data_IF_143221231221
#
_entry.id   IF_143221231221
#
_cell.length_a   1.000
_cell.length_b   1.000
_cell.length_c   1.000
_cell.angle_alpha   90.00
_cell.angle_beta   90.00
_cell.angle_gamma   90.00
#
_symmetry.space_group_name_H-M   'P 1'
#
loop_
_entity.id
_entity.type
_entity.pdbx_description
1 polymer ?
#
# COMPACT_ATOMS: atom_id res chain seq x y z
N UNK A 1 -8.12 89.45 17.08
CA UNK A 1 -9.40 88.19 17.29
C UNK A 1 -9.37 87.60 15.50
N UNK A 2 -8.09 86.71 15.58
CA UNK A 2 -8.51 85.69 14.32
C UNK A 2 -8.73 84.15 14.49
N UNK A 3 -9.80 84.39 13.85
CA UNK A 3 -10.14 82.39 13.97
C UNK A 3 -9.65 81.71 12.84
N UNK A 4 -8.85 80.54 13.33
CA UNK A 4 -8.14 80.03 12.66
C UNK A 4 -8.90 78.54 12.22
N UNK A 5 -9.47 78.06 11.03
CA UNK A 5 -10.25 77.29 9.99
C UNK A 5 -9.24 76.19 10.27
N UNK A 6 -9.08 75.02 10.67
CA UNK A 6 -8.79 73.76 10.80
C UNK A 6 -9.59 72.90 9.22
N UNK A 7 -8.91 72.37 8.50
CA UNK A 7 -9.31 71.67 7.23
C UNK A 7 -8.95 70.34 7.43
N UNK A 8 -9.64 69.79 7.77
CA UNK A 8 -9.78 68.29 8.24
C UNK A 8 -9.75 67.63 7.07
N UNK A 9 -8.56 66.73 6.07
CA UNK A 9 -8.52 66.72 4.84
C UNK A 9 -8.65 64.67 5.33
N UNK A 10 -10.35 64.75 5.01
CA UNK A 10 -10.70 62.93 4.96
C UNK A 10 -9.99 62.19 3.63
N UNK A 11 -8.75 61.18 4.32
CA UNK A 11 -8.26 60.17 3.36
C UNK A 11 -9.33 58.64 3.04
N UNK A 12 -9.98 58.94 2.04
CA UNK A 12 -10.75 58.21 1.96
C UNK A 12 -10.33 56.65 0.77
N UNK A 13 -9.25 55.88 2.49
CA UNK A 13 -9.10 54.58 1.35
C UNK A 13 -10.12 53.30 0.59
N UNK A 14 -9.85 53.92 -0.43
CA UNK A 14 -10.67 53.20 -1.60
C UNK A 14 -9.90 51.76 -1.58
N UNK A 15 -10.41 50.50 -0.45
CA UNK A 15 -10.25 49.33 -0.64
C UNK A 15 -10.49 48.39 -1.67
N UNK A 16 -9.75 48.63 -2.65
CA UNK A 16 -10.22 47.68 -3.95
C UNK A 16 -9.90 46.03 -3.42
N UNK A 17 -11.54 45.83 -3.07
CA UNK A 17 -11.36 44.25 -3.22
C UNK A 17 -11.13 43.80 -4.53
N UNK A 18 -9.81 43.00 -4.90
CA UNK A 18 -9.39 42.39 -5.99
C UNK A 18 -10.45 41.31 -5.74
N UNK A 19 -11.81 40.59 -6.14
CA UNK A 19 -12.24 39.71 -6.59
C UNK A 19 -10.86 38.64 -7.07
N UNK A 20 -10.62 37.39 -6.57
CA UNK A 20 -9.88 36.46 -7.08
C UNK A 20 -10.64 36.41 -8.71
N UNK A 21 -9.34 36.26 -9.52
CA UNK A 21 -10.00 35.86 -10.80
C UNK A 21 -10.17 34.72 -10.51
N UNK A 22 -11.38 34.24 -11.18
CA UNK A 22 -11.69 33.11 -11.83
C UNK A 22 -11.23 32.47 -12.28
N UNK A 23 -10.18 31.35 -12.01
CA UNK A 23 -9.66 30.60 -12.82
C UNK A 23 -10.56 30.43 -14.40
N UNK A 24 -9.99 30.58 -15.31
CA UNK A 24 -10.80 30.08 -16.65
C UNK A 24 -10.76 28.85 -16.40
N UNK A 25 -12.19 28.57 -17.06
CA UNK A 25 -12.16 26.57 -16.57
C UNK A 25 -11.75 26.25 -18.19
N UNK A 26 -10.80 25.71 -18.51
CA UNK A 26 -9.86 25.13 -19.16
C UNK A 26 -10.87 24.40 -19.96
N UNK A 27 -11.83 25.07 -21.24
CA UNK A 27 -12.58 24.21 -21.99
C UNK A 27 -11.73 23.40 -22.71
N UNK A 28 -12.22 22.11 -22.63
CA UNK A 28 -11.87 21.17 -23.63
C UNK A 28 -12.42 20.39 -24.76
N UNK A 29 -11.69 20.70 -25.53
CA UNK A 29 -12.52 19.91 -27.11
C UNK A 29 -13.17 18.59 -27.32
N UNK A 30 -14.35 18.49 -27.86
CA UNK A 30 -14.97 17.50 -27.53
C UNK A 30 -14.33 16.36 -28.85
N UNK A 31 -13.30 15.08 -28.79
CA UNK A 31 -13.57 14.55 -29.88
C UNK A 31 -14.81 13.75 -30.74
N UNK A 32 -14.80 13.93 -32.08
CA UNK A 32 -15.83 12.41 -32.67
C UNK A 32 -15.04 12.28 -33.57
N UNK A 33 -15.10 10.47 -33.78
CA UNK A 33 -15.16 9.53 -34.60
C UNK A 33 -15.95 8.21 -34.78
N UNK A 34 -15.53 7.42 -35.03
CA UNK A 34 -15.86 6.11 -35.10
C UNK A 34 -15.21 4.60 -34.74
N UNK A 35 -15.90 3.74 -35.37
CA UNK A 35 -14.72 2.71 -34.87
C UNK A 35 -14.02 2.00 -36.04
N UNK A 36 -12.72 1.34 -36.19
CA UNK A 36 -12.36 0.95 -37.31
C UNK A 36 -12.50 -0.70 -36.82
N UNK A 37 -11.96 -0.65 -35.90
CA UNK A 37 -11.96 -2.19 -35.43
C UNK A 37 -13.20 -2.73 -34.05
N UNK A 38 -13.01 -3.83 -33.84
CA UNK A 38 -14.19 -4.60 -32.67
C UNK A 38 -12.77 -5.93 -32.43
N UNK A 39 -11.99 -5.65 -31.67
CA UNK A 39 -10.77 -6.61 -31.40
C UNK A 39 -11.23 -8.30 -31.13
N UNK A 40 -10.54 -8.81 -30.79
CA UNK A 40 -10.57 -10.50 -30.48
C UNK A 40 -11.37 -10.73 -29.40
N UNK A 41 -10.82 -10.09 -28.44
CA UNK A 41 -11.79 -9.85 -26.94
C UNK A 41 -12.97 -8.74 -26.39
N UNK A 42 -13.80 -8.39 -27.69
CA UNK A 42 -14.52 -7.36 -27.50
C UNK A 42 -14.33 -5.96 -27.49
N UNK A 43 -13.02 -5.20 -27.11
CA UNK A 43 -12.15 -4.29 -27.22
C UNK A 43 -13.04 -3.24 -28.61
N UNK A 44 -12.96 -1.99 -28.89
CA UNK A 44 -13.33 -1.48 -30.02
C UNK A 44 -12.05 -0.51 -29.91
N UNK A 45 -11.50 -0.44 -31.01
CA UNK A 45 -10.75 0.54 -31.61
C UNK A 45 -11.17 2.12 -32.40
N UNK A 46 -10.92 3.17 -31.93
CA UNK A 46 -11.81 4.21 -32.27
C UNK A 46 -11.03 4.69 -33.31
N UNK A 47 -11.60 5.31 -34.17
CA UNK A 47 -11.20 6.34 -35.41
C UNK A 47 -10.84 8.11 -35.01
N UNK A 48 -10.42 8.10 -33.77
CA UNK A 48 -9.90 9.14 -33.08
C UNK A 48 -8.35 9.03 -32.69
N UNK A 49 -7.60 10.03 -33.49
CA UNK A 49 -5.71 9.89 -32.84
C UNK A 49 -5.88 10.22 -31.72
N UNK A 50 -4.81 9.67 -31.31
CA UNK A 50 -4.29 9.80 -29.77
C UNK A 50 -3.64 11.54 -29.12
N UNK A 51 -3.00 11.69 -30.84
CA UNK A 51 -2.22 13.03 -30.84
C UNK A 51 -3.30 14.12 -30.39
N UNK A 52 -4.64 13.98 -31.28
CA UNK A 52 -5.71 15.06 -31.33
C UNK A 52 -6.25 15.18 -29.84
N UNK A 53 -6.38 14.07 -28.60
CA UNK A 53 -6.25 14.14 -27.01
C UNK A 53 -5.21 15.15 -26.73
N UNK A 54 -3.98 14.70 -26.61
CA UNK A 54 -2.48 15.44 -26.53
C UNK A 54 -2.79 16.90 -26.47
N UNK A 55 -2.96 17.00 -28.03
CA UNK A 55 -3.48 18.35 -28.79
C UNK A 55 -4.37 19.05 -28.40
N UNK A 56 -5.28 18.47 -27.85
CA UNK A 56 -7.05 19.01 -26.78
C UNK A 56 -6.40 19.50 -25.35
N UNK A 57 -5.32 18.85 -25.02
CA UNK A 57 -4.33 19.04 -23.67
C UNK A 57 -4.83 18.08 -22.64
N UNK A 58 -5.65 16.91 -23.36
CA UNK A 58 -5.76 15.56 -22.34
C UNK A 58 -4.62 14.95 -22.07
N UNK A 59 -4.72 14.19 -20.56
CA UNK A 59 -3.36 13.85 -19.92
C UNK A 59 -3.83 12.53 -19.79
N UNK A 60 -3.00 11.72 -19.51
CA UNK A 60 -3.08 10.41 -18.20
C UNK A 60 -3.56 9.81 -17.08
N UNK A 61 -4.82 10.10 -16.64
CA UNK A 61 -4.91 9.77 -15.38
C UNK A 61 -6.53 10.82 -15.59
N UNK A 62 -6.71 11.64 -16.60
CA UNK A 62 -8.03 12.23 -16.82
C UNK A 62 -9.42 11.40 -16.77
N UNK A 63 -10.58 11.29 -16.10
CA UNK A 63 -11.47 10.95 -16.29
C UNK A 63 -12.29 11.59 -17.38
N UNK A 64 -12.72 10.33 -18.87
CA UNK A 64 -13.12 10.57 -19.81
C UNK A 64 -14.55 10.38 -20.09
N UNK A 65 -15.65 11.15 -20.40
CA UNK A 65 -16.92 10.13 -20.99
C UNK A 65 -16.53 9.72 -22.27
N UNK A 66 -16.51 8.73 -23.07
CA UNK A 66 -16.30 8.12 -24.02
C UNK A 66 -18.33 7.94 -24.81
N UNK A 67 -18.30 8.16 -25.20
CA UNK A 67 -20.25 8.06 -25.72
C UNK A 67 -19.93 7.10 -27.12
N UNK A 68 -20.67 6.37 -27.02
CA UNK A 68 -20.77 5.50 -28.28
C UNK A 68 -22.15 5.19 -28.69
N UNK A 69 -22.82 5.37 -29.78
CA UNK A 69 -23.84 5.46 -30.28
C UNK A 69 -25.04 6.06 -29.24
N UNK A 70 -24.55 6.93 -28.92
CA UNK A 70 -25.27 8.34 -28.33
C UNK A 70 -25.55 7.91 -25.96
N UNK A 71 -25.15 7.04 -25.83
CA UNK A 71 -24.22 5.82 -24.62
C UNK A 71 -23.27 6.40 -24.44
N UNK A 72 -22.76 7.23 -22.64
CA UNK A 72 -21.63 7.74 -22.02
C UNK A 72 -21.54 6.68 -21.21
N UNK A 73 -19.76 6.29 -21.82
CA UNK A 73 -19.45 5.48 -20.68
C UNK A 73 -17.97 6.49 -19.56
N UNK A 74 -17.90 6.41 -18.60
CA UNK A 74 -16.73 7.16 -17.48
C UNK A 74 -15.70 6.38 -17.54
N UNK A 75 -14.57 6.76 -18.16
CA UNK A 75 -13.69 5.76 -18.41
C UNK A 75 -12.32 6.33 -18.56
N UNK A 76 -11.12 6.05 -17.67
CA UNK A 76 -9.83 7.14 -17.27
C UNK A 76 -8.81 7.16 -18.56
N UNK A 77 -8.49 7.88 -18.96
CA UNK A 77 -7.38 7.98 -20.20
C UNK A 77 -5.88 7.18 -19.67
N UNK A 78 -5.83 6.04 -20.00
CA UNK A 78 -4.45 5.17 -19.50
C UNK A 78 -3.59 4.77 -20.51
N UNK A 79 -2.47 4.50 -19.96
CA UNK A 79 -1.56 3.61 -21.34
C UNK A 79 -1.88 2.27 -21.15
N UNK A 80 -2.48 1.15 -20.27
CA UNK A 80 -2.42 -0.20 -19.89
C UNK A 80 -3.84 -0.96 -19.82
N UNK A 81 -4.10 -1.81 -20.25
CA UNK A 81 -5.64 -2.54 -18.72
C UNK A 81 -5.25 -2.23 -17.86
N UNK A 82 -4.07 -2.66 -17.32
CA UNK A 82 -3.53 -3.59 -15.91
C UNK A 82 -3.65 -1.78 -15.30
N UNK A 83 -3.82 -0.45 -15.68
CA UNK A 83 -4.08 0.72 -14.71
C UNK A 83 -5.49 1.07 -14.74
N UNK A 84 -6.13 0.14 -14.50
CA UNK A 84 -7.53 0.03 -13.74
C UNK A 84 -7.74 -1.70 -13.24
N UNK A 85 -8.76 -1.56 -12.60
CA UNK A 85 -9.24 -2.69 -11.70
C UNK A 85 -9.53 -3.63 -12.54
N UNK A 86 -9.53 -5.25 -12.87
CA UNK A 86 -10.42 -5.75 -13.59
C UNK A 86 -12.08 -6.03 -13.47
N UNK A 87 -12.43 -5.72 -14.49
CA UNK A 87 -13.95 -5.44 -15.22
C UNK A 87 -14.27 -4.02 -14.94
N UNK A 88 -13.44 -3.01 -14.85
CA UNK A 88 -13.60 -1.62 -14.94
C UNK A 88 -12.95 -0.94 -16.53
N UNK A 89 -13.63 -0.47 -16.60
CA UNK A 89 -13.57 0.72 -18.04
C UNK A 89 -12.33 1.47 -18.29
N UNK A 90 -11.77 1.63 -19.02
CA UNK A 90 -10.61 2.25 -19.70
C UNK A 90 -10.53 2.85 -21.16
N UNK A 91 -9.84 3.92 -21.38
CA UNK A 91 -9.43 4.31 -22.90
C UNK A 91 -8.23 3.76 -22.87
N UNK A 92 -7.55 3.28 -23.57
CA UNK A 92 -6.24 2.84 -23.39
C UNK A 92 -5.72 3.45 -25.10
N UNK A 93 -4.82 4.28 -24.51
CA UNK A 93 -3.61 4.86 -25.59
C UNK A 93 -2.59 3.95 -26.01
N UNK A 94 -2.71 3.20 -26.97
CA UNK A 94 -1.73 2.06 -27.20
C UNK A 94 -1.30 2.19 -28.95
N UNK A 95 0.20 2.52 -29.12
CA UNK A 95 1.16 2.28 -30.14
C UNK A 95 0.23 3.41 -31.66
N UNK A 96 -0.29 4.33 -30.62
CA UNK A 96 -0.95 5.45 -32.25
C UNK A 96 -2.47 5.21 -31.83
N UNK A 97 -3.50 4.58 -31.59
CA UNK A 97 -4.84 4.19 -31.43
C UNK A 97 -5.19 4.14 -30.09
N UNK A 98 -6.37 4.68 -30.19
CA UNK A 98 -7.06 4.88 -29.25
C UNK A 98 -8.27 3.81 -28.54
N UNK A 99 -8.04 3.22 -27.66
CA UNK A 99 -8.92 1.33 -27.65
C UNK A 99 -9.96 1.62 -26.31
N UNK A 100 -10.80 1.38 -26.02
CA UNK A 100 -12.41 2.09 -25.13
C UNK A 100 -12.06 0.31 -24.93
N UNK A 101 -11.86 -0.05 -23.74
CA UNK A 101 -12.08 -1.62 -23.15
C UNK A 101 -12.56 -1.58 -21.89
N UNK A 102 -12.73 -2.65 -21.63
CA UNK A 102 -12.93 -3.55 -20.15
C UNK A 102 -11.92 -4.34 -20.07
N UNK A 103 -11.39 -3.72 -18.67
CA UNK A 103 -10.35 -4.66 -18.53
C UNK A 103 -10.31 -6.41 -17.89
N UNK A 104 -10.11 -7.49 -18.74
CA UNK A 104 -10.94 -8.46 -18.44
C UNK A 104 -11.74 -8.99 -18.77
N UNK A 105 -12.41 -7.53 -19.51
CA UNK A 105 -14.04 -7.98 -20.04
C UNK A 105 -14.37 -7.79 -21.66
N UNK A 106 -15.68 -7.96 -21.97
CA UNK A 106 -15.54 -7.17 -23.71
C UNK A 106 -16.67 -6.33 -24.13
N UNK A 107 -16.34 -5.26 -23.82
CA UNK A 107 -16.86 -3.62 -24.35
C UNK A 107 -18.27 -4.13 -25.06
N UNK A 108 -17.65 -4.65 -26.29
CA UNK A 108 -18.81 -4.77 -27.38
C UNK A 108 -20.16 -5.51 -27.55
N UNK A 109 -19.61 -6.72 -26.72
CA UNK A 109 -20.86 -7.76 -26.31
C UNK A 109 -21.52 -7.01 -24.96
N UNK A 110 -20.80 -6.87 -23.81
CA UNK A 110 -21.64 -6.25 -22.83
C UNK A 110 -22.69 -5.13 -22.83
N UNK A 111 -22.15 -3.94 -24.12
CA UNK A 111 -22.82 -2.87 -24.38
C UNK A 111 -23.78 -3.04 -25.54
N UNK A 112 -24.01 -4.36 -26.09
CA UNK A 112 -24.73 -4.63 -27.57
C UNK A 112 -24.41 -3.73 -28.64
N UNK A 113 -23.14 -3.70 -28.71
CA UNK A 113 -22.47 -2.78 -30.02
C UNK A 113 -22.68 -4.18 -31.18
N UNK A 114 -22.38 -5.45 -30.76
CA UNK A 114 -22.18 -7.25 -31.50
C UNK A 114 -22.14 -8.15 -30.80
N UNK A 115 -22.45 -8.79 -31.16
CA UNK A 115 -22.68 -10.17 -30.84
C UNK A 115 -21.22 -11.36 -31.30
N UNK A 116 -20.14 -11.47 -30.70
CA UNK A 116 -19.57 -12.17 -30.91
C UNK A 116 -20.04 -13.97 -31.54
N UNK A 117 -19.80 -14.21 -32.44
CA UNK A 117 -19.76 -15.70 -32.83
C UNK A 117 -18.61 -16.76 -33.57
N UNK A 118 -18.63 -17.51 -32.70
CA UNK A 118 -17.39 -18.48 -32.77
C UNK A 118 -17.62 -19.57 -33.66
N UNK A 119 -16.60 -20.28 -34.62
CA UNK A 119 -17.45 -20.73 -35.66
C UNK A 119 -16.43 -22.22 -34.50
N UNK A 120 -16.67 -23.94 -35.51
CA UNK A 120 -15.76 -24.52 -34.95
C UNK A 120 -14.32 -24.64 -34.91
N UNK A 121 -13.68 -23.94 -35.66
CA UNK A 121 -12.65 -23.99 -36.40
C UNK A 121 -11.61 -23.17 -35.63
N UNK A 122 -12.49 -22.31 -34.47
CA UNK A 122 -11.62 -21.12 -33.66
C UNK A 122 -11.74 -20.06 -34.17
N UNK A 123 -12.04 -20.00 -35.09
CA UNK A 123 -12.33 -18.62 -35.94
C UNK A 123 -13.28 -17.62 -35.89
N UNK A 124 -13.28 -16.81 -35.51
CA UNK A 124 -14.67 -15.39 -35.02
C UNK A 124 -15.27 -14.09 -36.02
N UNK A 125 -16.49 -14.06 -36.00
CA UNK A 125 -16.79 -12.99 -36.79
C UNK A 125 -17.63 -12.15 -35.83
N UNK A 126 -18.13 -10.55 -35.53
CA UNK A 126 -19.11 -10.05 -35.24
C UNK A 126 -20.32 -9.49 -35.95
N UNK A 127 -21.40 -10.47 -35.33
CA UNK A 127 -22.60 -10.12 -35.62
C UNK A 127 -23.42 -8.79 -35.07
N UNK A 128 -23.45 -7.69 -35.87
CA UNK A 128 -24.43 -6.59 -35.54
C UNK A 128 -25.63 -6.54 -35.63
N UNK A 129 -26.43 -5.58 -34.44
CA UNK A 129 -27.88 -5.34 -34.30
C UNK A 129 -28.42 -5.16 -35.91
N UNK A 130 -29.70 -5.04 -35.97
CA UNK A 130 -30.40 -5.51 -37.74
C UNK A 130 -30.25 -3.75 -38.20
N UNK A 131 -29.80 -3.60 -39.05
CA UNK A 131 -29.68 -2.16 -39.62
C UNK A 131 -28.39 -1.47 -39.17
N UNK A 132 -27.43 -1.95 -38.50
CA UNK A 132 -26.27 -1.56 -38.09
C UNK A 132 -25.25 -2.07 -38.62
N UNK A 133 -24.11 -1.54 -38.90
CA UNK A 133 -22.56 -1.94 -39.26
C UNK A 133 -21.72 -1.47 -38.54
N UNK A 134 -19.99 -1.70 -38.50
CA UNK A 134 -19.08 -1.33 -37.73
C UNK A 134 -18.96 0.34 -38.27
N UNK A 135 -19.18 0.48 -39.26
CA UNK A 135 -19.24 1.83 -39.90
C UNK A 135 -20.17 2.71 -39.37
N UNK A 136 -20.94 2.15 -38.60
CA UNK A 136 -22.57 3.15 -38.05
C UNK A 136 -22.72 3.56 -36.61
N UNK A 137 -21.33 2.90 -36.14
CA UNK A 137 -21.06 3.25 -34.59
C UNK A 137 -20.31 4.69 -34.63
N UNK A 138 -20.64 5.34 -34.02
CA UNK A 138 -20.39 6.97 -33.66
C UNK A 138 -19.57 7.02 -32.16
N UNK A 139 -18.44 7.97 -32.47
CA UNK A 139 -17.80 7.66 -31.30
C UNK A 139 -17.57 9.12 -30.74
N UNK A 140 -17.74 9.85 -29.40
CA UNK A 140 -17.20 11.01 -29.33
C UNK A 140 -16.79 11.01 -27.57
N UNK A 141 -15.66 11.94 -27.32
CA UNK A 141 -14.44 11.71 -25.97
C UNK A 141 -14.68 13.59 -25.92
N UNK A 142 -15.14 13.19 -24.34
CA UNK A 142 -15.47 14.88 -23.69
C UNK A 142 -14.45 14.42 -22.58
N UNK A 143 -14.25 15.53 -21.77
CA UNK A 143 -13.67 15.52 -20.27
C UNK A 143 -14.87 15.55 -19.12
N UNK A 144 -14.39 14.61 -18.61
CA UNK A 144 -15.36 14.69 -17.05
C UNK A 144 -15.06 15.36 -16.58
N UNK A 145 -13.74 15.08 -15.72
CA UNK A 145 -13.16 15.73 -14.86
C UNK A 145 -11.32 15.73 -14.99
N UNK A 146 -10.93 16.47 -14.79
CA UNK A 146 -9.79 16.91 -15.04
C UNK A 146 -8.61 16.18 -13.99
N UNK A 147 -8.25 14.99 -14.56
CA UNK A 147 -7.26 14.09 -13.31
C UNK A 147 -8.43 13.53 -12.33
N UNK A 148 -9.37 13.25 -13.12
CA UNK A 148 -10.47 12.74 -11.81
C UNK A 148 -10.17 11.07 -11.67
N UNK A 149 -8.91 10.44 -12.22
CA UNK A 149 -8.20 8.89 -12.11
C UNK A 149 -6.92 9.63 -11.88
N UNK A 150 -6.07 10.46 -11.41
CA UNK A 150 -4.52 10.62 -11.43
C UNK A 150 -3.87 10.06 -10.47
N UNK A 151 -4.53 9.62 -9.45
CA UNK A 151 -3.98 8.97 -8.39
C UNK A 151 -4.31 7.81 -8.27
N UNK A 152 -5.13 7.30 -8.96
CA UNK A 152 -5.24 5.46 -8.99
C UNK A 152 -4.67 4.97 -10.16
N UNK A 153 -4.39 6.28 -11.45
CA UNK A 153 -2.89 5.91 -12.58
C UNK A 153 -1.83 5.83 -11.90
N UNK A 154 -1.13 6.68 -10.81
CA UNK A 154 0.13 6.81 -10.10
C UNK A 154 0.39 5.34 -8.96
N UNK A 155 -0.87 4.93 -8.90
CA UNK A 155 -0.92 3.85 -7.53
C UNK A 155 -0.81 2.79 -8.66
N UNK A 156 -1.48 2.66 -9.64
CA UNK A 156 -1.09 1.02 -10.54
C UNK A 156 -0.07 1.17 -11.56
N UNK A 157 0.79 2.17 -11.33
CA UNK A 157 2.28 2.00 -12.01
C UNK A 157 3.36 1.60 -10.84
N UNK A 158 2.56 1.63 -9.98
CA UNK A 158 4.05 1.13 -8.73
C UNK A 158 4.19 -0.16 -9.21
N UNK A 159 5.40 -0.53 -9.40
CA UNK A 159 5.75 -1.77 -9.38
C UNK A 159 7.13 -1.81 -7.95
N UNK A 160 7.08 -3.66 -7.64
CA UNK A 160 8.30 -3.99 -6.45
C UNK A 160 8.37 -5.66 -7.00
N UNK A 161 9.61 -5.93 -6.74
CA UNK A 161 10.41 -7.38 -6.73
C UNK A 161 9.76 -8.27 -5.92
N UNK A 162 10.12 -9.53 -5.74
CA UNK A 162 9.62 -10.51 -4.75
C UNK A 162 11.03 -11.09 -4.76
N UNK A 163 12.08 -10.27 -4.78
CA UNK A 163 13.71 -11.16 -4.48
C UNK A 163 14.44 -10.28 -3.59
N UNK A 164 14.51 -10.98 -2.67
CA UNK A 164 14.78 -10.82 -1.34
C UNK A 164 16.35 -9.80 -0.95
N UNK A 165 16.76 -10.34 -2.26
CA UNK A 165 18.33 -9.24 -2.36
C UNK A 165 17.86 -7.80 -2.60
N UNK A 166 17.07 -7.36 -3.32
CA UNK A 166 16.49 -5.99 -3.58
C UNK A 166 16.28 -5.44 -2.35
N UNK A 167 15.92 -6.03 -0.94
CA UNK A 167 15.71 -5.23 0.21
C UNK A 167 16.44 -5.29 1.33
N UNK A 168 16.62 -4.07 1.84
CA UNK A 168 17.91 -3.54 2.83
C UNK A 168 17.77 -4.76 3.97
N UNK A 169 16.79 -5.65 4.36
CA UNK A 169 16.66 -6.44 5.26
C UNK A 169 15.74 -7.36 5.57
N UNK A 170 15.33 -8.76 6.17
CA UNK A 170 14.23 -9.55 6.30
C UNK A 170 13.13 -8.94 6.82
N UNK A 171 12.89 -7.97 7.62
CA UNK A 171 12.12 -7.32 7.99
C UNK A 171 11.22 -6.30 7.20
N UNK A 172 11.99 -5.66 6.31
CA UNK A 172 11.78 -4.50 4.76
C UNK A 172 11.08 -5.73 4.07
N UNK A 173 11.76 -7.30 3.37
CA UNK A 173 11.60 -7.78 3.09
C UNK A 173 10.11 -8.83 3.38
N UNK A 174 10.08 -8.66 4.49
CA UNK A 174 8.77 -9.18 4.89
C UNK A 174 7.54 -8.33 5.41
N UNK A 175 8.03 -6.98 5.41
CA UNK A 175 7.32 -6.28 5.71
C UNK A 175 6.60 -6.13 7.23
N UNK A 176 7.08 -7.25 8.04
CA UNK A 176 7.44 -6.84 9.17
C UNK A 176 8.09 -6.25 10.06
N UNK A 177 7.30 -5.44 10.96
CA UNK A 177 7.15 -4.69 12.56
C UNK A 177 6.72 -4.41 13.61
N UNK A 178 7.23 -4.05 14.51
CA UNK A 178 6.81 -4.03 15.77
C UNK A 178 6.13 -2.26 15.38
N UNK A 179 4.98 -1.89 15.98
CA UNK A 179 3.98 -0.73 15.48
C UNK A 179 3.93 -0.36 16.91
N UNK A 180 5.12 0.70 17.11
CA UNK A 180 4.78 1.23 18.37
C UNK A 180 4.51 2.74 18.34
N UNK A 181 3.30 3.02 18.29
CA UNK A 181 2.75 4.56 18.23
C UNK A 181 1.54 4.67 19.28
N UNK A 182 1.30 6.16 19.45
CA UNK A 182 0.08 6.38 21.12
C UNK A 182 0.27 5.64 22.15
N UNK A 183 -0.67 4.68 22.64
CA UNK A 183 -0.46 4.13 23.68
C UNK A 183 -0.15 2.51 23.83
N UNK A 184 0.56 2.15 22.21
CA UNK A 184 0.93 0.97 22.23
C UNK A 184 1.82 0.41 23.18
N UNK A 185 1.86 -0.72 23.75
CA UNK A 185 3.23 -0.99 25.01
C UNK A 185 4.11 -1.13 24.00
N UNK A 186 5.61 -1.77 24.86
CA UNK A 186 6.55 -1.93 24.16
C UNK A 186 6.58 -3.48 23.27
N UNK A 187 6.86 -3.46 22.37
CA UNK A 187 6.47 -5.08 21.28
C UNK A 187 5.39 -5.29 21.78
N UNK A 188 4.32 -4.77 21.71
CA UNK A 188 3.07 -5.21 22.19
C UNK A 188 2.27 -5.76 20.83
N UNK A 189 2.86 -5.08 19.77
CA UNK A 189 1.48 -5.17 18.49
C UNK A 189 2.77 -5.30 17.23
N UNK A 190 2.60 -6.16 16.39
CA UNK A 190 3.11 -6.45 14.97
C UNK A 190 2.25 -6.63 13.61
N UNK A 191 3.04 -5.79 12.51
CA UNK A 191 2.66 -6.25 11.37
C UNK A 191 3.49 -7.01 10.30
N UNK A 192 3.14 -7.76 9.30
CA UNK A 192 3.95 -8.37 8.54
C UNK A 192 3.37 -9.00 7.44
N UNK A 193 3.41 -9.09 6.06
CA UNK A 193 2.80 -10.59 5.02
C UNK A 193 2.97 -11.62 5.76
N UNK A 194 2.54 -12.51 4.87
CA UNK A 194 1.83 -13.67 5.75
C UNK A 194 3.18 -14.54 5.80
N UNK A 195 3.18 -15.14 7.15
CA UNK A 195 4.21 -16.12 7.55
C UNK A 195 3.46 -17.57 6.94
N UNK A 196 3.08 -17.84 6.11
CA UNK A 196 2.38 -19.19 5.75
C UNK A 196 2.04 -19.06 4.94
N UNK A 197 1.46 -18.70 4.16
CA UNK A 197 1.66 -18.34 2.58
C UNK A 197 2.68 -17.81 1.90
N UNK A 198 3.08 -18.82 1.37
CA UNK A 198 4.31 -18.62 0.43
C UNK A 198 4.50 -18.20 -0.99
N UNK A 199 3.29 -18.13 -1.28
CA UNK A 199 3.37 -17.59 -2.87
C UNK A 199 4.22 -16.15 -3.52
N UNK A 200 4.89 -15.06 -2.36
CA UNK A 200 5.37 -13.83 -2.35
C UNK A 200 6.89 -14.40 -2.14
N UNK A 201 7.29 -15.80 -1.81
CA UNK A 201 8.80 -16.21 -0.97
C UNK A 201 9.02 -15.01 0.48
N UNK A 202 8.16 -15.12 0.94
CA UNK A 202 8.24 -13.99 2.30
C UNK A 202 8.25 -15.07 3.90
N UNK A 203 7.20 -15.80 3.35
CA UNK A 203 6.36 -17.04 4.87
C UNK A 203 7.88 -17.17 5.51
N UNK A 204 8.73 -17.84 5.34
CA UNK A 204 10.05 -18.28 6.25
C UNK A 204 10.94 -17.01 7.20
N UNK A 205 10.84 -15.51 6.46
CA UNK A 205 11.32 -14.64 6.99
C UNK A 205 10.24 -14.18 7.96
N UNK A 206 8.75 -14.01 7.19
CA UNK A 206 8.29 -13.35 8.48
C UNK A 206 7.92 -14.81 9.24
N UNK A 207 8.05 -15.97 9.68
CA UNK A 207 8.08 -17.05 10.63
C UNK A 207 8.99 -16.59 11.56
N UNK A 208 10.82 -16.82 10.75
CA UNK A 208 11.40 -16.24 11.87
C UNK A 208 11.33 -14.86 12.69
N UNK A 209 10.99 -14.08 11.98
CA UNK A 209 11.00 -12.36 12.99
C UNK A 209 9.71 -12.93 13.93
N UNK A 210 8.64 -13.72 13.82
CA UNK A 210 7.24 -13.52 14.20
C UNK A 210 7.85 -14.24 15.45
N UNK A 211 9.00 -15.25 15.40
CA UNK A 211 9.47 -16.25 16.26
C UNK A 211 10.28 -15.48 17.26
N UNK A 212 11.73 -14.60 16.91
CA UNK A 212 12.13 -13.63 17.33
C UNK A 212 11.96 -12.34 18.09
N UNK A 213 10.57 -12.12 17.85
CA UNK A 213 9.74 -10.89 18.42
C UNK A 213 8.76 -11.66 19.42
N UNK A 214 8.49 -13.22 19.89
CA UNK A 214 8.06 -13.76 20.48
C UNK A 214 6.58 -13.79 20.62
N UNK A 215 6.07 -13.58 19.53
CA UNK A 215 4.48 -13.91 18.96
C UNK A 215 3.59 -14.45 19.72
N UNK A 216 2.77 -14.52 20.60
CA UNK A 216 1.99 -15.34 20.80
C UNK A 216 0.59 -15.48 20.60
N UNK A 217 -0.41 -14.40 19.58
CA UNK A 217 -1.56 -14.80 18.88
C UNK A 217 -1.38 -13.63 17.95
N UNK A 218 -1.90 -14.66 16.96
CA UNK A 218 -1.98 -14.19 15.04
C UNK A 218 -3.09 -13.53 14.90
N UNK A 219 -3.47 -12.76 14.16
CA UNK A 219 -4.73 -12.39 13.46
C UNK A 219 -4.69 -12.69 12.15
N UNK A 220 -4.83 -13.90 11.14
CA UNK A 220 -4.75 -13.81 9.59
C UNK A 220 -6.09 -13.17 9.05
N UNK A 221 -5.69 -12.48 8.61
CA UNK A 221 -6.74 -11.81 7.71
C UNK A 221 -6.88 -12.30 6.28
N UNK A 222 -6.35 -13.44 5.71
CA UNK A 222 -6.26 -13.58 4.72
C UNK A 222 -7.31 -15.16 3.99
N UNK A 223 -6.43 -16.05 5.06
CA UNK A 223 -6.85 -17.12 4.79
C UNK A 223 -7.77 -17.54 5.62
N UNK A 224 -8.10 -18.99 5.30
CA UNK A 224 -9.42 -20.30 5.84
C UNK A 224 -8.44 -20.96 6.70
N UNK A 225 -8.96 -21.43 7.48
CA UNK A 225 -8.18 -23.06 8.27
C UNK A 225 -7.63 -23.78 7.21
N UNK A 226 -8.69 -24.16 6.21
CA UNK A 226 -8.55 -25.28 4.84
C UNK A 226 -7.13 -24.70 4.28
N UNK A 227 -7.41 -23.31 3.96
CA UNK A 227 -6.31 -22.92 3.20
C UNK A 227 -5.01 -23.04 3.97
N UNK A 228 -5.00 -22.42 5.15
CA UNK A 228 -3.75 -22.83 6.01
C UNK A 228 -3.39 -23.86 6.68
N UNK A 229 -4.39 -25.16 6.35
CA UNK A 229 -3.69 -26.49 6.61
C UNK A 229 -2.96 -27.13 4.90
N UNK A 230 -3.66 -26.60 3.86
CA UNK A 230 -3.20 -26.72 3.49
C UNK A 230 -1.71 -26.12 2.45
N UNK A 231 -1.57 -25.47 2.64
CA UNK A 231 -0.14 -24.76 2.94
C UNK A 231 1.25 -25.53 4.15
N UNK A 232 0.53 -25.77 5.14
CA UNK A 232 1.25 -26.67 6.09
C UNK A 232 1.48 -28.08 5.56
N UNK A 233 0.49 -28.77 5.02
CA UNK A 233 0.97 -29.55 4.05
C UNK A 233 1.71 -29.81 3.21
N UNK A 234 1.72 -28.98 2.45
CA UNK A 234 2.45 -28.79 1.11
C UNK A 234 4.12 -29.17 0.78
N UNK A 235 4.87 -29.43 0.14
CA UNK A 235 6.22 -29.63 -0.17
C UNK A 235 6.57 -28.18 0.12
N UNK A 236 8.00 -28.43 0.76
CA UNK A 236 8.98 -27.33 1.01
C UNK A 236 8.68 -26.32 1.91
N UNK A 237 7.37 -26.70 2.81
CA UNK A 237 6.93 -25.86 4.00
C UNK A 237 7.62 -25.36 4.78
N UNK A 238 8.31 -24.11 4.80
CA UNK A 238 9.66 -23.89 5.63
C UNK A 238 8.43 -22.67 6.63
N UNK A 239 7.89 -22.95 7.50
CA UNK A 239 7.16 -22.05 8.32
C UNK A 239 6.99 -22.62 10.05
N UNK A 240 8.22 -23.08 10.77
CA UNK A 240 7.43 -23.92 11.75
C UNK A 240 6.86 -23.22 12.67
N UNK A 241 7.65 -22.04 13.34
CA UNK A 241 6.93 -21.14 14.22
C UNK A 241 5.30 -20.81 14.11
N UNK A 242 4.57 -20.50 12.80
CA UNK A 242 3.49 -20.24 12.53
C UNK A 242 2.41 -21.50 12.83
N UNK A 243 3.21 -22.64 12.33
CA UNK A 243 2.62 -24.05 12.59
C UNK A 243 1.90 -24.34 14.14
N UNK A 244 3.32 -23.91 14.93
CA UNK A 244 3.32 -24.50 16.19
C UNK A 244 2.56 -23.74 16.86
N UNK A 245 2.40 -22.43 16.80
CA UNK A 245 0.99 -21.71 17.05
C UNK A 245 -0.31 -22.02 16.18
N UNK A 246 -0.80 -22.33 15.68
CA UNK A 246 -1.61 -22.47 14.74
C UNK A 246 -1.63 -23.72 15.49
N UNK A 247 -1.59 -24.96 15.75
CA UNK A 247 -1.96 -26.12 16.31
C UNK A 247 -1.86 -25.87 17.79
N UNK A 248 -1.29 -25.08 18.19
CA UNK A 248 -2.01 -24.40 20.15
C UNK A 248 -3.57 -23.82 19.71
N UNK A 249 -3.77 -23.04 19.01
CA UNK A 249 -4.61 -22.47 18.62
C UNK A 249 -4.48 -20.88 19.24
N UNK A 250 -3.64 -20.46 18.49
CA UNK A 250 -3.20 -19.44 18.77
C UNK A 250 -3.16 -18.45 17.55
N UNK A 251 -3.82 -18.88 16.39
CA UNK A 251 -4.30 -18.35 15.11
C UNK A 251 -5.50 -18.46 15.03
N UNK A 252 -6.13 -16.83 14.80
CA UNK A 252 -7.38 -16.64 14.50
C UNK A 252 -7.69 -16.43 12.78
N UNK A 253 -7.82 -17.26 11.78
CA UNK A 253 -7.74 -17.49 10.73
C UNK A 253 -9.11 -16.48 10.08
N UNK A 254 -9.70 -15.99 9.49
CA UNK A 254 -10.81 -14.74 9.32
C UNK A 254 -11.08 -15.06 7.83
N UNK A 255 -10.22 -15.19 6.97
CA UNK A 255 -10.60 -15.42 5.38
C UNK A 255 -11.77 -14.01 4.89
N UNK A 256 -11.04 -12.96 5.38
CA UNK A 256 -11.65 -11.70 4.75
C UNK A 256 -11.36 -10.90 3.29
N UNK A 257 -12.39 -10.63 2.52
CA UNK A 257 -12.05 -10.07 1.33
C UNK A 257 -11.17 -8.33 1.49
N UNK A 258 -11.40 -7.40 0.32
CA UNK A 258 -10.57 -6.22 0.43
C UNK A 258 -11.80 -4.89 0.38
N UNK A 259 -12.73 -5.58 0.21
CA UNK A 259 -13.98 -4.82 0.60
C UNK A 259 -14.55 -4.01 2.24
N UNK A 260 -13.55 -3.27 2.68
CA UNK A 260 -13.31 -2.47 4.24
C UNK A 260 -14.77 -1.97 4.98
N UNK A 261 -15.93 -1.95 3.79
CA UNK A 261 -17.12 -1.79 3.92
C UNK A 261 -18.31 -2.69 4.03
N UNK A 262 -17.93 -3.85 3.35
CA UNK A 262 -18.90 -5.03 3.55
C UNK A 262 -19.18 -5.13 5.17
N UNK A 263 -20.55 -5.87 5.13
CA UNK A 263 -21.07 -6.26 6.48
C UNK A 263 -20.17 -7.43 6.90
N UNK A 264 -19.82 -8.26 6.11
CA UNK A 264 -19.49 -9.59 6.05
C UNK A 264 -17.53 -9.07 6.53
N UNK A 265 -16.94 -8.27 6.57
CA UNK A 265 -15.74 -7.84 6.39
C UNK A 265 -15.49 -7.43 8.04
N UNK A 266 -16.55 -6.60 8.53
CA UNK A 266 -16.90 -5.72 10.22
C UNK A 266 -17.08 -6.69 10.10
N UNK A 267 -17.99 -8.26 10.64
CA UNK A 267 -18.61 -9.07 11.47
C UNK A 267 -17.12 -10.13 11.82
N UNK A 268 -16.23 -10.31 10.66
CA UNK A 268 -15.20 -11.61 10.84
C UNK A 268 -13.87 -10.43 11.34
N UNK A 269 -13.76 -9.27 11.26
CA UNK A 269 -13.04 -8.48 11.73
C UNK A 269 -13.22 -8.41 13.47
N UNK A 270 -14.94 -8.21 13.95
CA UNK A 270 -14.98 -8.32 15.04
C UNK A 270 -14.52 -9.88 16.31
N UNK A 271 -14.28 -10.37 15.14
CA UNK A 271 -13.91 -11.83 15.87
C UNK A 271 -12.37 -11.94 16.24
N UNK A 272 -11.60 -11.30 14.77
CA UNK A 272 -10.12 -11.12 15.09
C UNK A 272 -10.12 -10.55 16.27
N UNK A 273 -10.60 -9.29 16.60
CA UNK A 273 -10.25 -8.39 17.50
C UNK A 273 -10.67 -9.20 19.08
N UNK A 274 -11.88 -9.50 18.93
CA UNK A 274 -12.09 -10.32 20.42
C UNK A 274 -11.07 -11.73 20.51
N UNK A 275 -10.52 -12.00 19.63
CA UNK A 275 -9.39 -12.76 19.94
C UNK A 275 -8.37 -12.11 20.46
N UNK A 276 -7.96 -11.07 20.26
CA UNK A 276 -6.44 -10.15 20.78
C UNK A 276 -7.05 -9.83 22.18
N UNK A 277 -8.38 -9.47 22.68
CA UNK A 277 -8.87 -9.13 23.65
C UNK A 277 -9.37 -10.34 24.85
N UNK A 278 -9.11 -12.02 24.29
CA UNK A 278 -9.19 -13.24 24.99
C UNK A 278 -7.79 -13.58 25.01
N UNK A 279 -6.53 -13.64 24.35
CA UNK A 279 -5.68 -13.81 24.14
C UNK A 279 -4.50 -12.82 24.64
N UNK A 280 -3.23 -13.40 25.30
CA UNK A 280 -2.20 -12.77 25.79
C UNK A 280 -0.95 -12.38 24.43
N UNK A 281 -0.49 -11.48 24.33
CA UNK A 281 0.25 -10.92 22.82
C UNK A 281 1.81 -11.44 23.22
N UNK A 282 2.74 -10.69 22.62
CA UNK A 282 2.47 -10.07 21.25
C UNK A 282 1.63 -10.67 20.68
N UNK A 283 1.14 -9.29 19.75
CA UNK A 283 -0.05 -9.80 18.20
C UNK A 283 0.98 -9.96 17.35
N UNK A 284 0.54 -10.43 16.60
CA UNK A 284 0.72 -10.19 14.85
C UNK A 284 -0.59 -10.66 14.50
N UNK A 285 -0.75 -8.93 13.18
CA UNK A 285 -1.74 -9.03 12.10
C UNK A 285 -1.18 -9.20 10.50
N UNK A 286 -1.59 -10.38 9.88
CA UNK A 286 -1.13 -10.53 8.89
C UNK A 286 -2.23 -10.60 7.59
N UNK A 287 -1.94 -10.28 6.39
CA UNK A 287 -2.81 -10.80 5.30
C UNK A 287 -1.61 -11.43 4.60
N UNK A 288 -1.89 -11.17 2.86
CA UNK A 288 -0.98 -11.71 2.21
C UNK A 288 0.02 -11.09 1.89
N UNK A 289 0.58 -9.40 1.83
CA UNK A 289 1.34 -8.69 1.52
C UNK A 289 1.70 -7.88 2.96
N UNK A 290 0.55 -7.73 3.96
CA UNK A 290 0.71 -6.99 5.33
C UNK A 290 0.42 -5.96 4.84
N UNK A 291 -0.51 -5.46 3.38
CA UNK A 291 -0.30 -3.79 3.20
C UNK A 291 -1.82 -3.39 3.50
N UNK A 292 -2.68 -4.34 2.28
CA UNK A 292 -4.20 -3.39 2.62
C UNK A 292 -4.94 -3.80 3.89
N UNK A 293 -5.37 -5.26 3.87
CA UNK A 293 -6.22 -5.78 5.23
C UNK A 293 -5.38 -5.80 6.50
N UNK A 294 -3.90 -5.59 6.46
CA UNK A 294 -3.11 -5.25 7.71
C UNK A 294 -3.08 -3.86 8.16
N UNK A 295 -2.90 -3.46 6.96
CA UNK A 295 -2.92 -1.91 6.93
C UNK A 295 -4.07 -1.25 7.48
N UNK A 296 -5.30 -2.00 7.36
CA UNK A 296 -6.59 -1.17 8.04
C UNK A 296 -6.85 -1.48 9.44
N UNK A 297 -6.41 -2.62 9.69
CA UNK A 297 -6.00 -2.85 10.91
C UNK A 297 -5.34 -2.87 11.89
N UNK A 298 -4.28 -2.51 11.29
CA UNK A 298 -3.33 -1.49 12.07
C UNK A 298 -3.74 -0.31 12.68
N UNK A 299 -3.97 0.26 11.49
CA UNK A 299 -4.99 2.02 11.55
C UNK A 299 -5.91 1.90 12.29
N UNK A 300 -6.82 0.81 12.20
CA UNK A 300 -7.74 0.85 13.42
C UNK A 300 -7.46 0.55 14.94
N UNK A 301 -6.88 -0.24 14.97
CA UNK A 301 -5.82 -0.41 16.51
C UNK A 301 -5.08 0.83 16.95
N UNK A 302 -4.26 1.62 15.97
CA UNK A 302 -3.27 2.46 16.42
C UNK A 302 -3.95 3.65 16.49
N UNK A 303 -5.44 3.87 15.90
CA UNK A 303 -6.34 4.96 16.14
C UNK A 303 -6.95 4.53 17.59
N UNK A 304 -7.17 3.61 17.89
CA UNK A 304 -7.79 3.09 19.29
C UNK A 304 -6.98 3.11 20.60
N UNK A 305 -5.66 3.08 20.40
CA UNK A 305 -4.53 3.45 21.02
C UNK A 305 -3.89 5.17 21.13
N UNK A 306 -4.43 5.89 20.56
CA UNK A 306 -4.14 7.13 20.50
C UNK A 306 -3.41 7.70 19.86
N UNK A 307 -3.07 6.85 19.02
CA UNK A 307 -2.08 7.71 17.98
C UNK A 307 -2.40 8.68 16.97
N UNK A 308 -1.63 9.90 16.68
CA UNK A 308 -2.05 11.07 15.97
C UNK A 308 -2.14 10.93 14.35
N UNK A 309 -3.11 11.01 14.10
CA UNK A 309 -3.10 11.00 12.61
C UNK A 309 -1.30 11.16 11.33
N UNK A 310 -0.90 11.77 11.67
CA UNK A 310 0.38 11.87 11.29
C UNK A 310 1.28 10.40 11.47
N UNK A 311 1.38 9.81 12.90
CA UNK A 311 1.79 8.57 13.75
C UNK A 311 1.37 7.52 12.57
N UNK A 312 -0.33 7.27 12.52
CA UNK A 312 -1.10 6.22 11.49
C UNK A 312 -0.70 6.69 9.81
N UNK A 313 -0.67 7.44 9.62
CA UNK A 313 -0.20 7.74 8.51
C UNK A 313 1.41 7.08 8.37
N UNK A 314 2.04 7.80 8.83
CA UNK A 314 3.77 7.19 8.70
C UNK A 314 3.18 5.68 8.98
N UNK A 315 3.17 4.94 9.92
CA UNK A 315 3.16 3.58 9.56
C UNK A 315 2.52 2.72 8.59
N UNK A 316 1.39 3.51 7.76
CA UNK A 316 1.01 2.88 6.90
C UNK A 316 1.76 2.76 5.88
N UNK A 317 2.14 4.55 5.73
CA UNK A 317 3.03 4.55 4.19
C UNK A 317 4.64 3.59 4.44
N UNK A 318 4.92 3.31 5.39
CA UNK A 318 6.00 2.59 5.53
C UNK A 318 6.20 1.50 4.68
N UNK A 319 4.86 0.56 4.52
CA UNK A 319 5.21 -0.54 3.47
C UNK A 319 5.02 0.14 2.45
N UNK A 320 5.05 0.90 2.06
CA UNK A 320 4.85 1.46 0.55
C UNK A 320 6.03 2.23 -0.33
N UNK A 321 6.98 2.97 0.67
CA UNK A 321 8.63 3.26 0.68
C UNK A 321 9.13 1.80 1.09
N UNK A 322 8.98 0.87 1.62
CA UNK A 322 9.76 -0.52 1.91
C UNK A 322 9.22 -1.19 0.48
N UNK A 323 8.46 -1.60 -0.26
CA UNK A 323 7.80 -2.00 -1.00
C UNK A 323 8.41 -1.32 -2.63
N UNK A 324 7.62 -0.02 -2.68
CA UNK A 324 8.03 0.77 -3.50
C UNK A 324 8.99 1.69 -3.90
N UNK A 325 9.84 1.54 -2.61
CA UNK A 325 10.87 2.79 -2.48
C UNK A 325 10.18 4.62 -2.54
N UNK A 326 9.10 4.49 -2.33
CA UNK A 326 8.61 5.94 -2.36
C UNK A 326 8.89 7.03 -1.54
N UNK A 327 9.72 7.73 -2.17
CA UNK A 327 9.69 9.37 -1.38
C UNK A 327 8.71 9.72 -0.46
N UNK A 328 9.12 10.31 0.06
CA UNK A 328 8.29 11.07 1.03
C UNK A 328 8.10 12.39 -0.20
N UNK A 329 6.32 13.01 0.54
CA UNK A 329 6.27 14.28 -0.59
C UNK A 329 6.53 14.19 -2.09
N UNK A 330 6.76 12.64 -2.54
CA UNK A 330 6.33 12.72 -3.62
C UNK A 330 5.12 12.52 -4.83
N UNK A 331 4.51 12.28 -6.15
CA UNK A 331 3.33 12.60 -6.28
C UNK A 331 3.31 10.73 -6.21
N UNK A 332 3.68 10.24 -5.96
CA UNK A 332 3.04 8.42 -6.19
C UNK A 332 2.46 8.50 -4.30
N UNK A 333 3.69 8.87 -3.68
CA UNK A 333 3.41 9.09 -2.20
C UNK A 333 2.26 9.65 -2.04
N UNK A 334 1.84 10.79 -2.48
CA UNK A 334 0.89 11.42 -1.85
C UNK A 334 -0.61 10.88 -2.57
N UNK A 335 -0.69 10.43 -3.79
CA UNK A 335 -1.67 9.00 -4.44
C UNK A 335 -1.44 8.32 -3.52
N UNK A 336 -0.79 7.41 -3.22
CA UNK A 336 -1.20 6.37 -2.01
C UNK A 336 -1.67 6.59 -0.58
N UNK A 337 -1.06 8.16 0.05
CA UNK A 337 -1.62 8.38 1.04
C UNK A 337 -2.92 8.93 0.89
N UNK A 338 -3.53 9.95 -0.29
CA UNK A 338 -4.81 10.42 -0.37
C UNK A 338 -5.48 9.10 -0.85
N UNK A 339 -5.49 8.19 -1.60
CA UNK A 339 -6.22 7.29 -2.27
C UNK A 339 -6.74 6.06 -0.98
N UNK A 340 -5.28 5.61 -0.56
CA UNK A 340 -5.65 4.73 0.76
C UNK A 340 -5.74 4.88 2.35
N UNK A 341 -4.50 5.42 2.89
CA UNK A 341 -4.79 5.89 4.44
C UNK A 341 -5.69 6.76 4.88
N UNK A 342 -5.84 7.56 4.19
CA UNK A 342 -6.81 8.87 4.13
C UNK A 342 -8.63 8.27 4.21
N UNK A 343 -8.59 7.21 3.00
CA UNK A 343 -9.84 6.70 2.65
C UNK A 343 -10.19 5.35 3.80
N UNK A 344 -8.96 4.97 4.88
CA UNK A 344 -8.94 3.97 5.51
C UNK A 344 -9.94 5.03 6.71
N UNK A 345 -9.21 5.92 7.13
CA UNK A 345 -9.25 7.17 8.25
C UNK A 345 -10.58 7.49 8.22
N UNK A 346 -11.22 7.65 6.92
CA UNK A 346 -12.41 7.95 6.53
C UNK A 346 -13.19 6.86 6.99
N UNK A 347 -13.15 5.98 6.37
CA UNK A 347 -13.98 4.63 6.90
C UNK A 347 -14.57 4.79 8.21
N UNK A 348 -13.06 4.63 9.48
CA UNK A 348 -13.07 4.44 10.85
C UNK A 348 -14.00 5.57 11.26
N UNK A 349 -13.71 6.82 10.67
CA UNK A 349 -14.16 7.73 11.31
C UNK A 349 -15.84 8.02 11.21
N UNK A 350 -16.07 7.04 10.19
CA UNK A 350 -17.16 7.72 9.55
C UNK A 350 -17.40 9.76 8.78
N UNK A 351 -16.26 9.62 9.01
CA UNK A 351 -16.43 11.22 8.32
C UNK A 351 -16.90 11.70 7.44
N UNK A 352 -17.08 13.15 6.79
CA UNK A 352 -17.46 13.40 5.06
C UNK A 352 -16.11 13.55 4.13
N UNK A 353 -16.48 13.29 3.35
CA UNK A 353 -15.10 13.50 2.43
C UNK A 353 -14.54 15.20 2.40
N UNK A 354 -13.12 15.72 2.43
CA UNK A 354 -12.77 16.42 2.71
C UNK A 354 -12.52 16.88 4.16
N UNK A 355 -12.95 16.15 4.70
CA UNK A 355 -12.65 16.38 6.05
C UNK A 355 -11.37 16.43 6.81
N UNK A 356 -11.06 17.29 7.67
CA UNK A 356 -9.60 17.96 8.54
C UNK A 356 -9.43 16.76 9.25
N UNK A 357 -9.32 15.64 9.30
CA UNK A 357 -9.06 14.21 9.93
C UNK A 357 -7.94 14.16 11.13
N UNK A 358 -6.97 15.35 10.85
CA UNK A 358 -6.02 16.03 11.96
C UNK A 358 -6.73 16.75 12.98
N UNK A 359 -8.50 17.12 12.82
CA UNK A 359 -8.87 17.31 14.06
C UNK A 359 -10.16 16.42 14.25
N UNK A 360 -10.03 15.09 14.13
CA UNK A 360 -10.74 14.36 14.34
C UNK A 360 -10.26 13.34 15.60
N UNK A 361 -11.10 13.16 16.46
CA UNK A 361 -10.79 12.29 17.51
C UNK A 361 -11.02 10.80 17.13
N UNK A 362 -9.49 10.29 16.35
CA UNK A 362 -9.66 9.39 16.25
C UNK A 362 -9.81 7.84 17.10
N UNK A 363 -9.40 7.95 18.24
CA UNK A 363 -9.46 7.61 19.72
C UNK A 363 -11.03 7.12 19.43
N UNK A 364 -11.95 7.98 19.80
CA UNK A 364 -13.34 8.07 20.06
C UNK A 364 -13.90 7.13 18.85
N UNK A 365 -13.46 7.05 17.60
CA UNK A 365 -13.80 7.08 16.41
C UNK A 365 -13.45 5.49 16.35
N UNK A 366 -12.68 4.94 16.31
CA UNK A 366 -11.77 3.70 16.49
C UNK A 366 -12.38 2.80 17.43
N UNK A 367 -13.02 3.29 18.52
CA UNK A 367 -14.02 2.53 19.60
C UNK A 367 -15.54 2.60 18.93
N UNK A 368 -15.64 3.37 18.62
CA UNK A 368 -17.28 3.51 17.73
C UNK A 368 -17.45 2.84 17.12
N UNK A 369 -16.57 2.65 16.08
CA UNK A 369 -16.19 1.57 15.34
C UNK A 369 -16.42 0.28 15.55
N UNK A 370 -15.70 -0.11 16.65
CA UNK A 370 -15.45 -1.29 17.23
C UNK A 370 -17.09 -2.05 17.51
N UNK A 371 -17.11 -0.78 18.40
CA UNK A 371 -18.55 -1.12 19.02
C UNK A 371 -19.99 -1.70 17.53
N UNK A 372 -19.79 -0.95 16.66
CA UNK A 372 -20.87 -1.08 15.53
C UNK A 372 -20.57 -2.10 14.58
N UNK A 373 -19.54 -2.85 14.56
CA UNK A 373 -18.75 -3.81 14.24
C UNK A 373 -19.79 -5.19 14.98
N UNK A 374 -19.70 -4.81 16.56
CA UNK A 374 -20.42 -6.04 17.31
C UNK A 374 -19.54 -6.15 18.45
N UNK A 375 -18.45 -5.60 19.07
CA UNK A 375 -17.58 -5.63 19.91
C UNK A 375 -18.39 -4.87 21.28
N UNK A 376 -18.41 -5.57 22.07
CA UNK A 376 -18.77 -5.02 23.43
C UNK A 376 -17.80 -3.99 24.32
N UNK A 377 -18.91 -3.00 25.19
CA UNK A 377 -17.36 -1.84 25.65
C UNK A 377 -16.97 -3.18 26.72
N UNK A 378 -16.78 -3.72 27.57
CA UNK A 378 -15.96 -4.93 27.82
C UNK A 378 -14.62 -5.12 27.12
N UNK A 379 -14.88 -5.79 25.68
CA UNK A 379 -13.84 -6.49 24.75
C UNK A 379 -13.34 -5.27 24.50
N UNK A 380 -13.77 -4.18 24.05
CA UNK A 380 -12.59 -3.09 23.62
C UNK A 380 -12.04 -2.67 24.82
N UNK A 381 -12.45 -2.47 26.07
CA UNK A 381 -11.65 -1.78 27.05
C UNK A 381 -10.54 -3.15 27.49
N UNK A 382 -11.02 -4.68 27.38
CA UNK A 382 -9.79 -5.91 27.56
C UNK A 382 -8.72 -5.32 26.48
N UNK A 383 -8.81 -5.08 25.23
CA UNK A 383 -8.42 -5.09 23.95
C UNK A 383 -7.44 -3.78 24.34
N UNK A 384 -7.98 -2.66 24.84
CA UNK A 384 -7.00 -1.63 24.97
C UNK A 384 -6.01 -2.12 26.19
N UNK A 385 -6.23 -2.86 27.00
CA UNK A 385 -5.68 -3.02 28.48
C UNK A 385 -4.53 -4.24 27.73
N UNK A 386 -4.80 -5.34 27.03
CA UNK A 386 -4.00 -5.93 26.40
C UNK A 386 -2.95 -5.59 25.61
N UNK A 387 -3.67 -4.49 24.37
CA UNK A 387 -2.49 -3.86 24.08
C UNK A 387 -1.47 -2.60 24.40
N UNK A 388 -1.73 -2.22 25.35
CA UNK A 388 -0.82 -1.59 26.13
C UNK A 388 0.20 -1.83 27.00
N UNK A 389 0.21 -3.32 27.16
CA UNK A 389 1.29 -3.96 27.94
C UNK A 389 2.28 -3.94 27.50
N UNK A 390 3.42 -3.83 27.86
CA UNK A 390 5.03 -3.80 27.81
C UNK A 390 5.11 -5.66 27.58
N UNK A 391 6.28 -6.10 26.59
CA UNK A 391 6.34 -7.26 26.15
C UNK A 391 8.15 -7.34 26.16
N UNK A 392 8.64 -8.51 26.89
CA UNK A 392 10.25 -8.17 26.44
C UNK A 392 10.17 -9.06 25.28
N UNK A 393 10.85 -9.04 24.32
CA UNK A 393 11.44 -9.72 23.56
C UNK A 393 12.41 -10.45 24.12
N UNK A 394 12.78 -11.78 24.19
CA UNK A 394 13.51 -12.58 24.64
C UNK A 394 14.41 -12.53 23.88
N UNK A 395 15.41 -11.53 22.87
CA UNK A 395 16.47 -11.70 22.65
C UNK A 395 17.44 -12.77 23.40
N UNK A 396 17.60 -13.63 23.07
CA UNK A 396 18.28 -14.85 23.54
C UNK A 396 19.39 -13.91 24.08
N UNK A 397 19.43 -13.82 25.25
CA UNK A 397 20.32 -13.13 25.80
C UNK A 397 21.64 -14.04 25.71
N UNK A 398 23.06 -13.39 25.94
CA UNK A 398 24.01 -13.83 25.01
C UNK A 398 24.51 -15.10 26.57
N UNK A 399 24.63 -16.26 26.00
CA UNK A 399 24.22 -17.27 27.19
C UNK A 399 25.44 -16.86 28.63
N UNK A 400 24.84 -17.07 29.53
CA UNK A 400 25.28 -16.80 30.77
C UNK A 400 26.81 -16.64 31.03
N UNK A 401 27.21 -15.94 30.95
CA UNK A 401 29.00 -15.80 31.24
C UNK A 401 29.50 -16.54 31.91
N UNK A 402 29.89 -17.99 31.53
CA UNK A 402 30.74 -18.23 32.18
C UNK A 402 32.44 -17.62 32.43
N UNK A 403 33.14 -17.98 33.89
CA UNK A 403 33.68 -16.89 34.01
C UNK A 403 34.74 -16.76 33.04
N UNK A 404 35.49 -15.28 32.71
CA UNK A 404 35.82 -14.58 31.59
C UNK A 404 37.21 -15.52 31.42
N UNK A 405 37.30 -15.94 29.57
CA UNK A 405 38.41 -16.40 28.92
C UNK A 405 38.24 -14.98 28.01
N UNK A 406 40.28 -14.64 27.90
CA UNK A 406 39.92 -13.23 27.83
C UNK A 406 39.47 -12.55 26.59
N UNK A 407 38.69 -12.00 26.64
CA UNK A 407 38.06 -10.61 25.63
C UNK A 407 38.66 -10.45 24.14
N UNK A 408 38.92 -10.96 23.05
CA UNK A 408 39.76 -11.03 21.71
C UNK A 408 39.47 -9.42 21.23
N UNK A 409 40.27 -9.08 21.31
CA UNK A 409 41.27 -7.71 20.99
C UNK A 409 40.21 -7.11 19.84
N UNK A 410 39.94 -6.02 19.71
CA UNK A 410 39.56 -5.54 18.46
C UNK A 410 40.02 -5.75 17.22
N UNK A 411 40.35 -6.37 16.07
CA UNK A 411 40.94 -6.25 15.31
C UNK A 411 40.52 -5.00 14.28
N UNK A 412 41.84 -4.59 13.27
CA UNK A 412 41.46 -3.59 12.37
C UNK A 412 41.26 -4.35 10.88
N UNK A 413 40.75 -4.51 10.13
CA UNK A 413 40.65 -4.58 9.12
C UNK A 413 41.06 -3.17 7.74
N UNK A 414 41.81 -3.29 6.87
CA UNK A 414 42.04 -2.93 6.23
C UNK A 414 41.16 -2.49 4.51
N UNK A 415 40.22 -1.89 4.12
CA UNK A 415 39.75 -2.38 2.90
C UNK A 415 40.70 -2.43 2.04
N UNK A 416 40.45 -3.54 1.02
CA UNK A 416 40.90 -4.43 -0.28
C UNK A 416 39.67 -3.66 -1.55
N UNK A 417 40.79 -3.44 -2.67
CA UNK A 417 39.90 -3.50 -3.98
C UNK A 417 38.98 -4.36 -4.14
N UNK A 418 37.61 -3.73 -4.41
CA UNK A 418 36.60 -4.43 -4.52
C UNK A 418 35.77 -5.22 -3.06
N UNK A 419 36.05 -4.59 -1.85
CA UNK A 419 35.58 -4.75 -0.93
C UNK A 419 33.86 -3.75 -0.90
N UNK A 420 33.11 -4.49 0.03
CA UNK A 420 31.89 -3.92 0.42
C UNK A 420 31.88 -4.27 1.97
N UNK A 421 30.84 -3.95 2.60
CA UNK A 421 31.02 -4.25 4.62
C UNK A 421 30.09 -5.69 4.64
N UNK A 422 29.63 -5.89 3.02
CA UNK A 422 28.93 -7.42 3.49
C UNK A 422 30.14 -8.77 3.40
N UNK A 423 31.50 -8.25 2.25
CA UNK A 423 32.13 -9.47 1.66
C UNK A 423 33.53 -9.43 2.70
N UNK A 424 33.43 -8.17 3.77
CA UNK A 424 34.38 -7.96 4.94
C UNK A 424 33.51 -8.63 6.09
N UNK A 425 32.05 -8.72 6.10
CA UNK A 425 31.36 -9.09 7.07
C UNK A 425 31.93 -10.74 7.14
N UNK A 426 31.51 -11.27 5.61
CA UNK A 426 31.18 -12.66 5.32
C UNK A 426 33.11 -13.48 5.13
N UNK A 427 34.25 -12.49 5.68
CA UNK A 427 35.63 -12.99 6.03
C UNK A 427 35.28 -13.18 7.16
N UNK A 428 35.17 -12.20 7.93
CA UNK A 428 35.75 -12.21 9.46
C UNK A 428 35.01 -12.83 10.26
N UNK A 429 33.43 -12.71 9.57
CA UNK A 429 32.37 -13.38 10.63
C UNK A 429 31.90 -15.27 9.94
N UNK A 430 32.07 -15.25 8.89
CA UNK A 430 31.56 -16.54 8.11
C UNK A 430 30.51 -15.91 7.37
N UNK A 431 29.76 -14.96 7.77
CA UNK A 431 28.18 -14.54 7.17
C UNK A 431 28.14 -13.27 6.95
N UNK A 432 27.94 -12.51 5.25
CA UNK A 432 27.57 -11.33 5.38
C UNK A 432 26.59 -10.45 6.18
N UNK A 433 25.88 -11.14 6.99
CA UNK A 433 24.25 -10.71 7.14
C UNK A 433 25.14 -9.83 8.45
N UNK A 434 26.25 -9.99 9.31
CA UNK A 434 27.27 -9.29 9.91
C UNK A 434 27.24 -8.02 9.69
N UNK A 435 27.40 -7.03 8.61
CA UNK A 435 28.01 -5.84 7.80
C UNK A 435 27.59 -5.06 8.39
N UNK A 436 26.67 -5.21 9.49
CA UNK A 436 26.22 -3.43 10.01
C UNK A 436 27.04 -3.80 11.70
N UNK A 437 27.09 -4.66 12.00
CA UNK A 437 28.21 -4.67 13.22
C UNK A 437 28.96 -3.91 13.17
N UNK A 438 29.71 -4.05 11.46
CA UNK A 438 30.89 -3.41 11.32
C UNK A 438 30.53 -1.89 10.89
N UNK A 439 29.60 -1.90 10.58
CA UNK A 439 29.23 -0.71 9.89
C UNK A 439 28.72 0.73 11.30
N UNK A 440 28.22 -0.12 12.32
CA UNK A 440 27.68 0.57 13.87
C UNK A 440 29.29 1.17 14.40
N UNK A 441 30.00 -0.28 14.28
CA UNK A 441 31.32 0.28 14.65
C UNK A 441 32.74 1.65 14.74
N UNK A 442 31.63 1.70 13.12
CA UNK A 442 32.42 2.36 12.39
C UNK A 442 32.12 3.89 12.04
N UNK A 443 31.03 4.31 12.66
CA UNK A 443 30.18 5.17 11.89
C UNK A 443 30.27 6.82 12.34
N UNK A 444 31.42 6.68 13.11
CA UNK A 444 32.72 7.88 13.21
C UNK A 444 33.70 8.10 11.96
N UNK A 445 33.88 6.92 11.12
CA UNK A 445 34.49 6.95 10.06
C UNK A 445 33.61 5.87 8.72
N UNK A 446 32.38 6.29 9.00
CA UNK A 446 31.70 5.81 7.85
C UNK A 446 30.32 6.53 7.77
N UNK A 447 29.67 7.45 6.70
CA UNK A 447 28.93 7.99 6.86
C UNK A 447 27.68 7.38 6.43
N UNK A 448 27.82 6.37 5.12
CA UNK A 448 27.26 5.59 4.17
C UNK A 448 28.03 4.17 4.06
N UNK A 449 26.86 3.22 4.63
CA UNK A 449 27.41 2.04 4.37
C UNK A 449 27.84 1.46 2.98
N UNK A 450 27.62 2.04 2.44
CA UNK A 450 27.89 1.64 0.69
C UNK A 450 29.11 2.60 0.13
N UNK A 451 29.53 3.32 0.92
CA UNK A 451 30.70 3.91 0.62
C UNK A 451 31.74 4.24 1.14
N UNK A 452 32.45 3.01 1.84
CA UNK A 452 34.01 2.48 1.86
C UNK A 452 35.26 2.60 0.67
N UNK A 453 36.13 3.08 1.28
CA UNK A 453 37.06 3.25 0.29
C UNK A 453 38.61 2.21 0.85
N UNK A 454 39.42 2.04 -0.49
CA UNK A 454 40.47 1.03 -0.29
C UNK A 454 41.68 1.81 0.39
N UNK A 455 42.53 0.91 1.13
CA UNK A 455 42.96 1.34 2.29
C UNK A 455 42.56 2.16 3.82
N UNK A 456 40.65 2.24 3.27
CA UNK A 456 40.14 2.66 4.87
C UNK A 456 40.40 1.44 5.92
N UNK A 457 40.64 2.01 7.23
CA UNK A 457 40.91 1.01 8.21
C UNK A 457 39.57 0.97 8.93
N UNK A 458 38.80 -0.36 9.01
CA UNK A 458 37.86 -0.33 9.91
C UNK A 458 38.12 -1.11 11.06
N UNK A 459 37.25 -0.94 12.16
CA UNK A 459 37.06 -2.02 13.35
C UNK A 459 36.08 -2.78 13.14
N UNK A 460 36.84 -3.55 13.93
CA UNK A 460 36.03 -5.34 13.38
C UNK A 460 35.69 -5.85 14.50
N UNK A 461 34.78 -5.46 15.34
CA UNK A 461 34.46 -5.45 16.69
C UNK A 461 34.57 -7.43 17.21
N UNK A 462 35.33 -7.86 17.94
CA UNK A 462 35.38 -9.44 18.34
C UNK A 462 34.25 -10.17 17.89
N UNK A 463 33.87 -11.41 17.31
CA UNK A 463 32.85 -12.23 17.23
C UNK A 463 34.28 -13.60 16.92
N UNK A 464 33.46 -14.57 17.71
CA UNK A 464 34.06 -16.14 17.48
C UNK A 464 33.59 -16.39 16.76
N UNK A 465 34.76 -17.13 15.44
CA UNK A 465 34.66 -17.85 14.54
C UNK A 465 34.52 -19.23 15.34
N UNK A 466 33.48 -19.49 14.71
CA UNK A 466 33.29 -21.12 14.68
C UNK A 466 33.20 -21.79 13.54
#
# INVERSE_FOLDING_TARGET
MKKTLSLLLSLVLMLSLALPASAAETEYPTLEGGVTEIQKYGNIVLDIDPADLKDGGYTYGDLLTVTVNGTGYDMPLCTNYSDVDTGALVLRDSEGVLIAAINMGDFATSNGLAAKVTAEDGSYTWEFPEGQSLESITVSISMKEQGGYYDQYLIHQLTRTDERADYASDAVFANFRNVAVGDLGENAFFRSSSPVNNELGRASYADDLAEAGGIQAVMNLADSNELIEGYIAAEGFDSPYYQSLYEAGKVKALNLGVDFTAADFKSGLAEGLRFFAENEGPYLVHCTEGKDRAGFVSALLECLMGATYDEVVADYMTTYVNYYHLEEGGEQYEAVKNSNIVSILTNITGAAEGTDLTTVDLAAAAEDYMLDAGLTADEVTALKANLAKDYTVETEAPAEETPEEPVPQAQTYTVEAGDCLWNIAYEVYGTGTRWTVIYEANRDVISDPNSIYVGQQLRIPGGSST
#
